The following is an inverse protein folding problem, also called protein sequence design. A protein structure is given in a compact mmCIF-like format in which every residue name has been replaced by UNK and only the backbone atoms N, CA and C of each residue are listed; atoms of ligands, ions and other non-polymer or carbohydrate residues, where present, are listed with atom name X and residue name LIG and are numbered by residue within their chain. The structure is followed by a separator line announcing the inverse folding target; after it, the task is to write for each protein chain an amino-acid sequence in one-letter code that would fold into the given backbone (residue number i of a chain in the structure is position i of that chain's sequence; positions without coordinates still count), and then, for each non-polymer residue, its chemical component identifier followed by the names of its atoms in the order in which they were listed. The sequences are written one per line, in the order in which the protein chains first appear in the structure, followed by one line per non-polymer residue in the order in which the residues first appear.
data_IF_322372010891
#
_entry.id   IF_322372010891
#
_cell.length_a   1.000
_cell.length_b   1.000
_cell.length_c   1.000
_cell.angle_alpha   90.00
_cell.angle_beta   90.00
_cell.angle_gamma   90.00
#
_symmetry.space_group_name_H-M   'P 1'
#
loop_
_entity.id
_entity.type
_entity.pdbx_description
1 polymer ?
#
# COMPACT_ATOMS: atom_id res chain seq x y z
N UNK A 1 -19.56 -17.48 -8.43
CA UNK A 1 -20.74 -16.02 -8.68
C UNK A 1 -20.50 -14.92 -7.44
N UNK A 2 -20.84 -14.23 -6.87
CA UNK A 2 -21.12 -13.32 -6.33
C UNK A 2 -22.38 -13.23 -6.15
N UNK A 3 -23.69 -12.65 -5.09
CA UNK A 3 -24.95 -11.85 -4.87
C UNK A 3 -24.60 -10.91 -4.34
N UNK A 4 -25.53 -10.23 -4.86
CA UNK A 4 -26.03 -8.85 -4.93
C UNK A 4 -25.28 -8.95 -3.58
N UNK A 5 -25.41 -8.77 -2.66
CA UNK A 5 -25.09 -8.78 -1.14
C UNK A 5 -23.14 -8.84 -0.99
N UNK A 6 -22.67 -9.45 -1.34
CA UNK A 6 -21.50 -9.62 -1.66
C UNK A 6 -20.42 -8.41 -2.32
N UNK A 7 -21.13 -7.86 -3.56
CA UNK A 7 -20.33 -7.17 -4.55
C UNK A 7 -20.90 -6.00 -3.75
N UNK A 8 -22.15 -5.47 -3.14
CA UNK A 8 -22.19 -4.04 -2.02
C UNK A 8 -20.92 -4.03 -0.95
N UNK A 9 -21.08 -5.49 -0.42
CA UNK A 9 -20.16 -5.34 0.97
C UNK A 9 -18.54 -5.04 0.46
N UNK A 10 -18.01 -6.01 -0.43
CA UNK A 10 -16.94 -5.46 -1.61
C UNK A 10 -16.72 -3.92 -1.99
N UNK A 11 -17.96 -3.07 -2.29
CA UNK A 11 -17.87 -1.93 -2.79
C UNK A 11 -17.95 -0.60 -1.95
N UNK A 12 -18.64 -1.32 -0.73
CA UNK A 12 -18.93 -0.33 0.64
C UNK A 12 -17.26 -0.59 1.47
N UNK A 13 -16.89 -1.98 1.32
CA UNK A 13 -15.11 -1.94 1.88
C UNK A 13 -14.30 -1.45 1.33
N UNK A 14 -14.14 -1.57 0.25
CA UNK A 14 -13.54 -0.57 -1.19
C UNK A 14 -13.45 0.72 -0.82
N UNK A 15 -14.44 1.32 -0.65
CA UNK A 15 -14.94 2.46 -0.64
C UNK A 15 -14.37 3.34 0.72
N UNK A 16 -14.70 2.43 2.03
CA UNK A 16 -13.78 2.54 3.10
C UNK A 16 -12.58 2.63 2.92
N UNK A 17 -12.21 1.81 2.41
CA UNK A 17 -10.88 1.88 2.50
C UNK A 17 -9.81 2.69 1.95
N UNK A 18 -10.51 3.37 0.92
CA UNK A 18 -9.97 4.72 0.14
C UNK A 18 -10.40 5.69 1.16
N UNK A 19 -11.20 5.96 1.46
CA UNK A 19 -11.56 6.79 2.68
C UNK A 19 -10.82 6.58 4.09
N UNK A 20 -10.61 5.41 4.64
CA UNK A 20 -9.54 5.31 5.52
C UNK A 20 -7.93 6.05 5.45
N UNK A 21 -7.85 6.50 6.06
CA UNK A 21 -5.97 7.04 5.90
C UNK A 21 -5.30 5.74 6.20
N UNK A 22 -4.38 5.76 4.69
CA UNK A 22 -3.80 4.55 5.21
C UNK A 22 -2.86 4.95 6.07
N UNK A 23 -2.43 5.11 6.55
CA UNK A 23 -1.55 5.52 8.46
C UNK A 23 -2.58 4.99 9.22
N UNK A 24 -4.29 4.99 9.37
CA UNK A 24 -4.66 4.51 10.00
C UNK A 24 -4.47 3.21 10.00
N UNK A 25 -5.00 2.43 9.01
CA UNK A 25 -4.62 1.02 8.53
C UNK A 25 -3.23 0.28 8.67
N UNK A 26 -2.42 1.12 8.62
CA UNK A 26 -0.71 0.44 8.96
C UNK A 26 -0.46 0.75 10.48
N UNK A 27 -1.20 1.89 11.21
CA UNK A 27 -0.46 2.05 12.42
C UNK A 27 -1.22 1.23 13.55
N UNK A 28 -2.88 1.20 13.25
CA UNK A 28 -3.49 -0.04 13.69
C UNK A 28 -3.42 -1.47 13.44
N UNK A 29 -1.97 -1.90 12.32
CA UNK A 29 -1.64 -3.02 11.94
C UNK A 29 -0.72 -3.68 13.34
N UNK A 30 0.24 -2.74 13.96
CA UNK A 30 0.95 -3.34 14.94
C UNK A 30 0.49 -3.51 15.96
N UNK A 31 -0.50 -2.81 16.52
CA UNK A 31 -1.47 -3.09 17.76
C UNK A 31 -2.65 -3.40 17.63
N UNK A 32 -3.47 -4.84 18.49
CA UNK A 32 -4.64 -5.11 18.71
C UNK A 32 -5.72 -4.47 18.07
N UNK A 33 -5.76 -3.24 17.99
CA UNK A 33 -6.30 -1.48 18.43
C UNK A 33 -7.37 -1.66 16.47
N UNK A 34 -6.77 -2.36 16.04
CA UNK A 34 -7.27 -2.39 14.21
C UNK A 34 -8.97 -2.97 14.01
N UNK A 35 -9.52 -3.77 15.02
CA UNK A 35 -10.94 -4.05 15.29
C UNK A 35 -11.48 -3.26 15.63
N UNK A 36 -11.26 -2.49 17.03
CA UNK A 36 -11.52 -1.48 17.73
C UNK A 36 -12.02 0.17 16.54
N UNK A 37 -10.71 0.26 15.64
CA UNK A 37 -10.65 1.56 14.58
C UNK A 37 -11.94 1.38 14.03
N UNK A 38 -11.83 0.60 13.17
CA UNK A 38 -13.24 -0.17 11.92
C UNK A 38 -14.41 -0.19 12.59
N UNK A 39 -14.19 -0.69 14.01
CA UNK A 39 -15.79 -1.12 14.76
C UNK A 39 -16.30 0.73 14.76
N UNK A 40 -15.45 1.73 15.34
CA UNK A 40 -15.94 2.92 15.32
C UNK A 40 -16.24 3.47 14.34
N UNK A 41 -14.98 3.38 13.28
CA UNK A 41 -15.22 4.23 11.93
C UNK A 41 -16.82 3.28 11.34
N UNK A 42 -16.67 2.10 11.22
CA UNK A 42 -18.27 1.44 10.58
C UNK A 42 -19.54 1.88 11.56
N UNK A 43 -19.07 2.06 13.08
CA UNK A 43 -20.17 2.51 13.51
C UNK A 43 -20.81 4.15 13.24
N UNK A 44 -19.98 5.07 12.43
CA UNK A 44 -20.18 5.94 12.20
C UNK A 44 -21.05 6.05 11.13
N UNK A 45 -21.04 5.11 10.67
CA UNK A 45 -21.94 5.16 8.81
C UNK A 45 -23.52 4.72 9.24
N UNK A 46 -23.89 4.51 10.57
CA UNK A 46 -24.74 4.31 10.81
C UNK A 46 -25.79 3.29 10.42
N UNK A 47 -24.80 2.09 9.73
CA UNK A 47 -25.45 0.64 9.57
C UNK A 47 -25.72 -0.19 10.50
N UNK A 48 -26.22 -0.99 9.95
CA UNK A 48 -26.73 -2.18 11.04
C UNK A 48 -25.42 -3.21 11.63
N UNK A 49 -25.46 -3.20 12.77
CA UNK A 49 -24.87 -4.04 13.38
C UNK A 49 -24.13 -5.53 12.72
N UNK A 50 -25.03 -6.28 11.77
CA UNK A 50 -24.78 -7.29 10.99
C UNK A 50 -23.96 -6.82 9.92
N UNK A 51 -24.40 -5.74 9.72
CA UNK A 51 -23.22 -5.14 8.27
C UNK A 51 -22.00 -4.41 8.88
N UNK A 52 -22.02 -4.00 9.76
CA UNK A 52 -20.80 -3.81 10.54
C UNK A 52 -19.88 -5.19 11.03
N UNK A 53 -20.28 -5.74 11.15
CA UNK A 53 -19.61 -7.01 11.21
C UNK A 53 -19.44 -7.73 10.12
N UNK A 54 -20.05 -8.38 8.78
CA UNK A 54 -19.61 -8.20 7.41
C UNK A 54 -18.64 -7.28 6.54
N UNK A 55 -18.57 -6.27 6.82
CA UNK A 55 -17.86 -5.40 6.80
C UNK A 55 -16.35 -5.17 7.45
N UNK A 56 -16.18 -5.59 8.67
CA UNK A 56 -15.24 -5.79 9.25
C UNK A 56 -14.65 -7.18 9.03
N UNK A 57 -15.19 -8.26 8.89
CA UNK A 57 -14.98 -9.52 8.00
C UNK A 57 -14.11 -9.26 6.84
N UNK A 58 -14.74 -8.43 5.76
CA UNK A 58 -14.15 -8.02 4.19
C UNK A 58 -12.93 -7.46 4.53
N UNK A 59 -12.75 -6.68 5.45
CA UNK A 59 -11.58 -5.46 5.17
C UNK A 59 -10.22 -6.58 6.05
N UNK A 60 -10.75 -7.33 6.67
CA UNK A 60 -9.41 -8.41 7.77
C UNK A 60 -8.29 -8.99 6.11
N UNK A 61 -9.05 -9.41 5.25
CA UNK A 61 -8.27 -10.10 4.21
C UNK A 61 -7.57 -9.02 3.53
N UNK A 62 -7.68 -7.92 3.55
CA UNK A 62 -7.44 -6.94 3.12
C UNK A 62 -6.34 -6.11 3.24
N UNK A 63 -6.03 -5.93 4.60
CA UNK A 63 -5.08 -5.59 5.53
C UNK A 63 -4.28 -6.85 5.77
N UNK A 64 -4.36 -7.79 5.35
CA UNK A 64 -3.46 -9.14 5.22
C UNK A 64 -2.51 -8.79 3.79
N UNK A 65 -3.55 -8.47 2.69
CA UNK A 65 -2.91 -8.25 1.69
C UNK A 65 -2.00 -7.03 1.50
N UNK A 66 -1.79 -5.76 2.04
CA UNK A 66 -1.53 -4.42 2.24
C UNK A 66 0.17 -4.91 3.29
N UNK A 67 -0.12 -6.25 4.02
CA UNK A 67 1.27 -6.33 4.89
C UNK A 67 1.74 -7.16 4.20
N UNK A 68 1.37 -8.60 3.36
CA UNK A 68 2.30 -8.89 2.20
C UNK A 68 2.84 -8.20 1.51
N UNK A 69 2.45 -7.16 1.04
CA UNK A 69 2.47 -6.29 0.05
C UNK A 69 3.66 -5.53 0.76
N UNK A 70 4.03 -5.05 2.26
CA UNK A 70 4.97 -4.00 2.60
C UNK A 70 5.90 -4.96 2.96
N UNK A 71 5.92 -6.69 3.52
CA UNK A 71 6.63 -7.61 3.71
C UNK A 71 7.63 -7.67 2.77
N UNK A 72 7.38 -7.67 1.32
CA UNK A 72 7.15 -8.11 -0.28
C UNK A 72 8.95 -6.74 -0.34
N UNK A 73 8.08 -5.63 0.08
CA UNK A 73 8.91 -4.33 0.09
C UNK A 73 9.57 -3.80 1.38
N UNK A 74 10.12 -4.88 2.23
CA UNK A 74 11.19 -4.46 3.55
C UNK A 74 11.71 -3.89 3.53
N UNK A 75 12.42 -2.95 3.69
CA UNK A 75 13.49 -1.99 3.36
C UNK A 75 13.76 -1.47 2.13
N UNK A 76 12.49 -0.81 1.64
CA UNK A 76 12.48 -0.10 0.26
C UNK A 76 11.88 1.36 1.29
N UNK A 77 11.16 1.26 2.43
CA UNK A 77 9.97 1.98 2.74
C UNK A 77 10.84 2.24 4.11
N UNK A 78 10.86 3.68 4.74
CA UNK A 78 11.20 3.76 6.56
C UNK A 78 9.74 3.62 7.39
N UNK A 79 10.01 3.50 8.24
CA UNK A 79 8.76 3.77 9.01
C UNK A 79 7.31 4.53 8.83
N UNK A 80 8.49 5.73 8.57
CA UNK A 80 7.44 7.34 8.78
C UNK A 80 7.17 7.20 7.02
N UNK A 81 7.67 6.40 6.14
CA UNK A 81 7.18 6.61 4.56
C UNK A 81 6.11 6.02 4.65
N UNK A 82 5.79 4.50 5.24
CA UNK A 82 5.39 3.37 5.46
C UNK A 82 3.41 4.30 5.84
N UNK A 83 3.50 4.91 6.79
CA UNK A 83 2.46 5.85 6.92
C UNK A 83 1.77 6.28 6.14
N UNK A 84 2.27 6.89 5.03
CA UNK A 84 2.11 7.33 3.96
C UNK A 84 1.37 7.21 2.88
N UNK A 85 1.62 5.83 2.53
CA UNK A 85 1.36 4.79 1.37
C UNK A 85 0.22 5.35 0.99
N UNK A 86 -0.49 4.60 0.11
CA UNK A 86 -1.35 4.52 -0.41
C UNK A 86 -2.01 3.36 -1.57
N UNK A 87 -2.43 2.79 -1.54
CA UNK A 87 -3.10 1.40 -2.01
C UNK A 87 -3.62 1.14 -3.60
N UNK A 88 -3.68 1.00 -4.24
CA UNK A 88 -4.71 0.49 -5.43
C UNK A 88 -4.94 -0.99 -5.42
N UNK A 89 -6.37 -0.69 -5.50
CA UNK A 89 -6.80 -2.43 -5.40
C UNK A 89 -7.81 -2.88 -6.80
N UNK A 90 -7.67 -3.68 -6.76
CA UNK A 90 -8.55 -4.54 -8.00
C UNK A 90 -9.81 -5.19 -7.73
N UNK A 91 -10.38 -5.47 -8.61
CA UNK A 91 -11.84 -5.21 -8.15
C UNK A 91 -12.55 -6.31 -7.01
N UNK A 92 -11.24 -7.93 -7.30
CA UNK A 92 -11.27 -8.88 -6.22
C UNK A 92 -10.95 -7.90 -4.50
N UNK A 93 -10.45 -7.09 -4.68
CA UNK A 93 -10.23 -6.46 -2.78
C UNK A 93 -8.77 -7.04 -2.61
N UNK A 94 -7.96 -7.27 -3.66
CA UNK A 94 -6.40 -7.37 -3.86
C UNK A 94 -5.60 -6.47 -4.61
N UNK A 95 -4.66 -6.00 -3.37
CA UNK A 95 -3.64 -4.73 -4.30
C UNK A 95 -3.46 -5.26 -5.30
N UNK A 96 -3.38 -4.40 -6.50
CA UNK A 96 -2.92 -4.31 -7.95
C UNK A 96 -1.31 -3.73 -7.57
N UNK A 97 -0.38 -4.72 -7.65
CA UNK A 97 0.97 -4.49 -6.61
C UNK A 97 1.38 -3.14 -8.07
N UNK A 98 1.24 -3.56 -9.71
CA UNK A 98 1.86 -2.83 -10.82
C UNK A 98 1.23 -1.39 -10.37
N UNK A 99 0.26 -1.27 -10.52
CA UNK A 99 -0.75 0.32 -10.03
C UNK A 99 -0.18 0.98 -8.66
N UNK A 100 -0.02 0.21 -7.92
CA UNK A 100 0.25 0.92 -6.82
C UNK A 100 1.40 1.35 -6.33
N UNK A 101 2.82 0.38 -7.03
CA UNK A 101 4.35 1.11 -7.39
C UNK A 101 4.20 2.34 -8.58
N UNK A 102 3.64 1.87 -9.29
CA UNK A 102 3.50 3.51 -10.37
C UNK A 102 2.69 4.48 -9.39
N UNK A 103 1.49 4.34 -8.75
CA UNK A 103 1.07 5.63 -7.96
C UNK A 103 2.08 5.90 -6.77
N UNK A 104 3.26 5.48 -6.58
CA UNK A 104 4.11 5.32 -5.35
C UNK A 104 4.87 6.24 -6.47
N UNK A 105 5.49 5.75 -7.23
CA UNK A 105 7.31 6.47 -7.62
C UNK A 105 6.74 7.64 -8.20
N UNK A 106 5.27 8.01 -8.27
CA UNK A 106 4.77 9.58 -8.81
C UNK A 106 4.71 10.31 -7.32
N UNK A 107 4.34 9.69 -6.01
CA UNK A 107 4.19 10.33 -4.59
C UNK A 107 5.30 10.97 -4.43
N UNK A 108 5.66 12.47 -4.32
CA UNK A 108 6.18 13.51 -4.03
C UNK A 108 6.51 12.94 -2.61
N UNK A 109 6.02 13.13 -2.31
CA UNK A 109 6.25 12.81 -0.26
C UNK A 109 7.27 11.62 -0.25
N UNK A 110 7.51 10.84 -1.04
CA UNK A 110 8.86 9.55 -1.29
C UNK A 110 9.96 10.31 -2.09
N UNK A 111 11.23 10.09 -1.44
CA UNK A 111 12.69 10.22 -1.37
C UNK A 111 13.03 9.85 -2.86
N UNK A 112 13.64 10.44 -3.65
CA UNK A 112 13.81 9.95 -4.88
C UNK A 112 14.92 8.22 -4.94
N UNK A 113 15.46 8.00 -3.58
CA UNK A 113 15.80 6.10 -3.17
C UNK A 113 14.80 5.09 -3.62
N UNK A 114 13.60 5.46 -2.74
CA UNK A 114 12.81 4.81 -2.73
C UNK A 114 12.22 4.80 -3.95
N UNK A 115 11.93 5.78 -4.46
CA UNK A 115 11.04 5.45 -5.85
C UNK A 115 11.83 4.58 -6.84
N UNK A 116 13.20 4.87 -7.30
CA UNK A 116 14.04 4.60 -7.48
C UNK A 116 14.17 2.69 -7.48
N UNK A 117 14.01 2.14 -6.01
CA UNK A 117 13.84 0.77 -5.89
C UNK A 117 12.54 -0.16 -6.19
N UNK A 118 11.71 0.98 -6.27
CA UNK A 118 10.37 0.40 -6.19
C UNK A 118 10.40 0.26 -8.10
N UNK A 119 11.02 1.43 -8.94
CA UNK A 119 11.04 1.24 -10.03
C UNK A 119 12.12 0.38 -10.70
N UNK A 120 13.11 -0.22 -10.14
CA UNK A 120 13.60 -1.18 -10.47
C UNK A 120 12.93 -2.83 -10.90
N UNK A 121 12.14 -2.67 -9.42
CA UNK A 121 11.17 -4.22 -8.84
C UNK A 121 10.07 -4.32 -9.76
N UNK A 122 9.44 -3.30 -10.42
CA UNK A 122 8.42 -3.58 -10.93
C UNK A 122 8.59 -2.76 -12.35
N UNK A 123 9.33 -2.17 -13.12
CA UNK A 123 9.75 -1.81 -14.53
C UNK A 123 10.78 -2.13 -14.94
N UNK A 124 10.51 -2.31 -16.41
CA UNK A 124 11.39 -2.59 -17.32
C UNK A 124 12.53 -1.77 -17.29
N UNK A 125 13.79 -2.36 -17.77
CA UNK A 125 14.66 -1.56 -18.01
C UNK A 125 15.29 -0.08 -18.39
N UNK A 126 13.94 0.18 -19.04
CA UNK A 126 13.97 1.86 -19.63
C UNK A 126 13.21 2.80 -18.81
N UNK A 127 12.42 2.39 -17.94
CA UNK A 127 12.26 3.16 -16.65
C UNK A 127 13.02 3.37 -15.38
N UNK A 128 14.17 2.14 -15.70
CA UNK A 128 15.08 2.23 -14.70
C UNK A 128 16.48 3.49 -15.05
N UNK A 129 16.36 3.19 -16.44
CA UNK A 129 17.53 3.75 -16.90
C UNK A 129 16.97 5.64 -16.69
N UNK A 130 15.54 5.91 -17.08
CA UNK A 130 15.19 7.20 -17.28
C UNK A 130 15.42 7.97 -15.26
N UNK A 131 15.16 7.14 -14.50
CA UNK A 131 15.72 7.52 -13.12
C UNK A 131 16.76 7.59 -12.57
N UNK A 132 17.82 6.61 -13.19
CA UNK A 132 19.31 6.39 -13.34
C UNK A 132 20.27 7.92 -13.87
N UNK A 133 19.57 8.09 -14.84
CA UNK A 133 20.01 9.44 -15.86
C UNK A 133 19.53 10.97 -15.00
N UNK A 134 18.48 10.69 -14.46
CA UNK A 134 18.21 11.79 -13.75
C UNK A 134 19.31 12.21 -12.10
N UNK A 135 18.99 10.40 -11.67
CA UNK A 135 20.18 10.34 -10.36
C UNK A 135 21.18 11.11 -10.76
N UNK A 136 22.11 9.96 -11.45
CA UNK A 136 23.10 10.87 -11.87
C UNK A 136 23.33 12.42 -12.03
N UNK A 137 22.55 13.17 -12.37
CA UNK A 137 22.26 14.77 -12.54
C UNK A 137 22.36 15.23 -11.03
N UNK A 138 21.86 14.23 -9.95
CA UNK A 138 21.70 15.12 -8.73
C UNK A 138 22.15 14.73 -7.94
N UNK A 139 22.99 13.74 -7.75
CA UNK A 139 24.48 13.96 -6.70
C UNK A 139 25.58 12.26 -7.10
N UNK A 140 26.41 12.58 -6.80
CA UNK A 140 27.76 11.84 -6.90
C UNK A 140 28.01 10.72 -5.52
N UNK A 141 28.45 9.85 -6.29
CA UNK A 141 29.19 8.14 -5.57
C UNK A 141 28.70 7.49 -5.10
N UNK A 142 28.17 8.32 -3.12
CA UNK A 142 27.97 7.59 -2.26
C UNK A 142 27.21 6.51 -2.28
N UNK A 143 25.93 6.29 -3.00
CA UNK A 143 25.26 5.74 -3.54
C UNK A 143 25.01 4.13 -4.14
N UNK A 144 25.91 3.65 -5.16
CA UNK A 144 26.10 2.94 -5.71
C UNK A 144 26.56 1.35 -4.82
N UNK A 145 27.02 1.86 -3.93
CA UNK A 145 27.42 0.74 -2.69
C UNK A 145 26.12 -0.11 -2.59
N UNK A 146 25.40 1.25 -1.83
CA UNK A 146 24.24 0.05 -1.21
C UNK A 146 23.26 -0.87 -1.96
N UNK A 147 22.90 -0.27 -3.05
CA UNK A 147 22.10 -0.93 -4.01
C UNK A 147 22.88 -2.33 -4.91
N UNK A 148 24.31 -2.18 -4.85
CA UNK A 148 24.96 -3.34 -5.28
C UNK A 148 25.17 -4.32 -4.21
N UNK A 149 24.57 -3.76 -2.88
CA UNK A 149 24.53 -5.07 -2.08
C UNK A 149 23.42 -5.88 -1.72
N UNK A 150 22.19 -4.91 -1.43
CA UNK A 150 20.85 -5.31 -1.82
C UNK A 150 20.84 -6.27 -3.48
N UNK A 151 21.32 -5.74 -4.31
CA UNK A 151 20.69 -6.69 -5.35
C UNK A 151 21.59 -8.04 -5.45
N UNK A 152 22.67 -8.05 -4.91
CA UNK A 152 22.96 -9.37 -4.66
C UNK A 152 23.19 -10.49 -3.73
N UNK A 153 21.93 -10.10 -2.92
CA UNK A 153 21.01 -11.02 -2.12
C UNK A 153 19.42 -11.51 -2.76
#
# INVERSE_FOLDING_TARGET
MLTLKEIIQVKLAAQFMNDLDTRQIIMCSKNEIWSEVIRKETSALCIPFTLQEDIIASIKPIKLKIFDWLDDHNGIFTKKQEDSLKFCFNADGVVDRVKTADLLIHLEGLDVQTRFLLACQYWSRWHVLAFLKIYRTLRGRKFYTSIQQQMRT
#
